data_IF_173038890594
#
_entry.id   IF_173038890594
#
_cell.length_a   1.000
_cell.length_b   1.000
_cell.length_c   1.000
_cell.angle_alpha   90.00
_cell.angle_beta   90.00
_cell.angle_gamma   90.00
#
_symmetry.space_group_name_H-M   'P 1'
#
loop_
_entity.id
_entity.type
_entity.pdbx_description
1 polymer ?
#
# COMPACT_ATOMS: atom_id res chain seq x y z
N UNK A 1 -32.43 44.84 -17.13
CA UNK A 1 -32.01 43.50 -17.24
C UNK A 1 -30.55 42.74 -18.06
N UNK A 2 -29.49 43.31 -17.52
CA UNK A 2 -28.30 43.19 -18.01
C UNK A 2 -27.60 41.93 -18.11
N UNK A 3 -27.85 40.75 -19.23
CA UNK A 3 -27.40 39.95 -19.77
C UNK A 3 -26.23 39.41 -19.04
N UNK A 4 -25.47 39.27 -18.47
CA UNK A 4 -23.92 39.32 -18.62
C UNK A 4 -23.33 38.40 -19.55
N UNK A 5 -22.65 39.28 -20.19
CA UNK A 5 -21.60 38.88 -20.93
C UNK A 5 -20.96 37.38 -21.01
N UNK A 6 -21.25 36.59 -22.30
CA UNK A 6 -20.81 35.34 -22.02
C UNK A 6 -19.24 35.40 -22.42
N UNK A 7 -19.36 34.14 -21.13
CA UNK A 7 -17.54 33.82 -21.45
C UNK A 7 -17.13 32.90 -22.42
N UNK A 8 -16.22 33.65 -23.04
CA UNK A 8 -15.65 32.90 -24.41
C UNK A 8 -14.72 32.11 -24.67
N UNK A 9 -14.20 31.92 -23.24
CA UNK A 9 -12.95 30.95 -23.03
C UNK A 9 -12.06 30.45 -22.19
N UNK A 10 -12.58 29.14 -22.26
CA UNK A 10 -11.66 28.18 -21.42
C UNK A 10 -10.87 27.21 -21.73
N UNK A 11 -9.89 27.92 -22.73
CA UNK A 11 -8.41 27.59 -23.21
C UNK A 11 -7.44 27.38 -21.98
N UNK A 12 -6.40 26.28 -22.25
CA UNK A 12 -5.46 26.10 -21.52
C UNK A 12 -4.38 27.59 -20.42
N UNK A 13 -4.87 28.45 -21.74
CA UNK A 13 -4.38 30.14 -20.60
C UNK A 13 -5.12 30.72 -20.27
N UNK A 14 -6.48 30.30 -20.39
CA UNK A 14 -7.81 31.12 -19.32
C UNK A 14 -7.96 30.83 -18.44
N UNK A 15 -7.75 31.94 -16.95
CA UNK A 15 -8.22 31.34 -15.69
C UNK A 15 -8.88 30.60 -16.02
N UNK A 16 -10.54 31.09 -16.42
CA UNK A 16 -11.51 30.37 -16.60
C UNK A 16 -11.74 28.96 -16.80
N UNK A 17 -10.70 28.38 -17.43
CA UNK A 17 -10.40 26.66 -16.88
C UNK A 17 -9.47 26.32 -16.13
N UNK A 18 -8.75 27.29 -15.63
CA UNK A 18 -8.17 26.63 -14.32
C UNK A 18 -9.00 26.25 -13.27
N UNK A 19 -9.85 27.49 -13.16
CA UNK A 19 -10.70 27.80 -12.00
C UNK A 19 -11.79 26.68 -11.87
N UNK A 20 -12.35 26.39 -13.14
CA UNK A 20 -13.34 25.25 -13.50
C UNK A 20 -12.41 23.88 -13.21
N UNK A 21 -11.07 23.50 -13.65
CA UNK A 21 -10.53 22.56 -13.65
C UNK A 21 -10.92 22.07 -11.24
N UNK A 22 -10.40 23.54 -10.70
CA UNK A 22 -10.06 23.14 -9.47
C UNK A 22 -11.49 23.12 -8.87
N UNK A 23 -12.87 23.98 -9.29
CA UNK A 23 -14.27 23.34 -9.22
C UNK A 23 -14.47 21.99 -9.39
N UNK A 24 -14.58 21.23 -10.49
CA UNK A 24 -14.79 20.38 -10.51
C UNK A 24 -13.68 19.06 -9.98
N UNK A 25 -12.44 19.77 -9.55
CA UNK A 25 -11.71 18.57 -8.38
C UNK A 25 -11.83 18.69 -7.19
N UNK A 26 -12.45 19.87 -6.42
CA UNK A 26 -12.18 20.09 -5.14
C UNK A 26 -14.02 19.43 -4.82
N UNK A 27 -15.25 19.42 -5.47
CA UNK A 27 -16.39 18.96 -5.94
C UNK A 27 -16.17 17.49 -5.75
N UNK A 28 -15.90 16.78 -7.05
CA UNK A 28 -15.53 15.35 -6.86
C UNK A 28 -14.55 14.90 -5.49
N UNK A 29 -13.44 15.48 -4.64
CA UNK A 29 -12.78 14.89 -3.65
C UNK A 29 -14.28 15.13 -2.89
N UNK A 30 -14.76 15.85 -2.75
CA UNK A 30 -15.68 16.39 -1.34
C UNK A 30 -17.04 15.31 -1.67
N UNK A 31 -17.70 15.11 -2.91
CA UNK A 31 -18.41 13.58 -3.48
C UNK A 31 -17.80 12.70 -2.76
N UNK A 32 -16.52 12.32 -3.23
CA UNK A 32 -15.97 10.97 -3.24
C UNK A 32 -15.72 10.29 -1.30
N UNK A 33 -15.27 11.92 -0.74
CA UNK A 33 -14.77 11.98 0.70
C UNK A 33 -16.22 11.33 1.53
N UNK A 34 -17.93 11.92 1.03
CA UNK A 34 -18.89 11.86 1.45
C UNK A 34 -19.52 11.01 1.68
N UNK A 35 -19.49 10.29 0.43
CA UNK A 35 -19.83 8.86 0.16
C UNK A 35 -19.31 7.62 0.42
N UNK A 36 -17.77 7.67 0.46
CA UNK A 36 -17.23 6.39 1.13
C UNK A 36 -16.06 6.40 2.31
N UNK A 37 -15.93 8.11 2.33
CA UNK A 37 -15.03 8.54 3.69
C UNK A 37 -13.84 8.70 3.00
N UNK A 38 -13.69 8.34 1.37
CA UNK A 38 -12.27 8.09 1.07
C UNK A 38 -11.34 9.75 1.12
N UNK A 39 -10.53 9.60 1.89
CA UNK A 39 -9.59 11.24 1.97
C UNK A 39 -8.13 10.47 1.63
N UNK A 40 -7.02 11.67 1.71
CA UNK A 40 -5.51 11.25 1.41
C UNK A 40 -5.29 9.96 2.75
N UNK A 41 -5.49 10.73 4.15
CA UNK A 41 -5.11 9.95 5.59
C UNK A 41 -5.84 8.92 5.46
N UNK A 42 -7.33 8.38 4.88
CA UNK A 42 -7.82 7.36 4.64
C UNK A 42 -7.01 6.22 3.82
N UNK A 43 -6.51 6.73 2.41
CA UNK A 43 -5.60 6.24 1.73
C UNK A 43 -4.46 5.59 1.87
N UNK A 44 -3.84 6.50 3.00
CA UNK A 44 -2.62 6.29 3.44
C UNK A 44 -2.62 4.51 4.14
N UNK A 45 -2.82 3.52 3.19
CA UNK A 45 -3.27 2.44 3.87
C UNK A 45 -2.08 1.25 2.95
N UNK A 46 -1.27 0.37 3.36
CA UNK A 46 -0.45 -0.91 2.71
C UNK A 46 -1.96 -1.71 2.51
N UNK A 47 -2.94 -2.16 3.49
CA UNK A 47 -4.08 -3.00 2.73
C UNK A 47 -5.11 -2.49 2.02
N UNK A 48 -5.31 -1.07 1.88
CA UNK A 48 -6.05 -0.66 1.24
C UNK A 48 -5.64 -0.85 -0.54
N UNK A 49 -4.28 -0.92 -0.57
CA UNK A 49 -3.73 -0.61 -1.87
C UNK A 49 -3.70 -2.46 -2.09
N UNK A 50 -3.28 -3.65 -1.64
CA UNK A 50 -3.42 -5.11 -2.11
C UNK A 50 -4.81 -4.92 -1.84
N UNK A 51 -5.81 -4.71 -0.85
CA UNK A 51 -7.35 -5.59 -1.13
C UNK A 51 -7.81 -5.39 -2.81
N UNK A 52 -7.05 -5.41 -3.78
CA UNK A 52 -7.49 -5.18 -4.82
C UNK A 52 -7.14 -7.17 -5.33
N UNK A 53 -6.19 -7.61 -4.77
CA UNK A 53 -5.10 -8.62 -5.01
C UNK A 53 -5.82 -9.59 -4.31
N UNK A 54 -6.66 -9.55 -3.36
CA UNK A 54 -7.21 -10.35 -2.36
C UNK A 54 -6.53 -10.26 -1.00
N UNK A 55 -5.68 -9.83 -0.59
CA UNK A 55 -4.41 -9.54 0.53
C UNK A 55 -5.31 -8.51 1.23
N UNK A 56 -5.75 -9.04 2.39
CA UNK A 56 -6.28 -8.48 3.72
C UNK A 56 -5.77 -8.96 4.92
N UNK A 57 -5.83 -8.31 6.04
CA UNK A 57 -5.43 -8.80 7.14
C UNK A 57 -5.99 -9.90 7.87
N UNK A 58 -6.89 -10.87 7.36
CA UNK A 58 -7.29 -12.20 7.95
C UNK A 58 -6.51 -12.92 6.81
N UNK A 59 -6.27 -12.73 5.62
CA UNK A 59 -5.05 -13.43 4.65
C UNK A 59 -3.68 -13.53 4.74
N UNK A 60 -3.23 -12.22 5.72
CA UNK A 60 -1.83 -11.65 6.14
C UNK A 60 -1.82 -13.14 7.38
N UNK A 61 -2.61 -12.76 8.16
CA UNK A 61 -2.78 -13.97 9.99
C UNK A 61 -2.89 -15.20 9.32
N UNK A 62 -3.10 -15.81 8.16
CA UNK A 62 -3.91 -17.42 8.18
C UNK A 62 -2.18 -17.48 7.52
N UNK A 63 -1.43 -16.56 6.54
CA UNK A 63 -0.14 -17.26 6.12
C UNK A 63 0.28 -17.35 7.60
N UNK A 64 0.48 -15.87 8.27
CA UNK A 64 1.18 -16.16 9.26
C UNK A 64 1.20 -17.22 10.58
N UNK A 65 0.06 -17.69 10.90
CA UNK A 65 -0.35 -18.65 11.81
C UNK A 65 0.39 -19.37 11.56
N UNK A 66 0.94 -20.12 9.84
CA UNK A 66 1.28 -21.50 9.63
C UNK A 66 2.29 -21.56 9.92
N UNK A 67 3.21 -20.51 10.15
CA UNK A 67 4.96 -20.21 10.68
C UNK A 67 5.03 -19.88 11.86
N UNK A 68 3.98 -19.40 12.81
CA UNK A 68 3.93 -18.67 13.97
C UNK A 68 2.22 -18.64 14.64
N UNK A 69 2.02 -19.68 15.30
CA UNK A 69 0.50 -19.67 15.91
C UNK A 69 0.71 -18.57 16.69
N UNK A 70 0.19 -16.86 15.99
CA UNK A 70 0.04 -15.92 16.79
C UNK A 70 -1.75 -15.11 16.96
N UNK A 71 -2.03 -15.41 18.41
CA UNK A 71 -3.22 -14.64 18.26
C UNK A 71 -3.70 -13.18 17.73
N UNK A 72 -4.89 -13.25 16.76
CA UNK A 72 -5.52 -12.49 16.17
C UNK A 72 -5.26 -10.78 16.96
N UNK A 73 -5.25 -10.53 18.28
CA UNK A 73 -4.89 -9.18 18.98
C UNK A 73 -3.44 -8.83 19.08
N UNK A 74 -2.44 -9.64 19.09
CA UNK A 74 -1.31 -9.25 18.85
C UNK A 74 -0.96 -8.61 17.23
N UNK A 75 -1.43 -9.90 16.31
CA UNK A 75 -1.47 -9.58 14.56
C UNK A 75 -1.94 -8.50 14.69
N UNK A 76 -3.31 -7.93 15.22
CA UNK A 76 -3.65 -7.01 14.25
C UNK A 76 -3.05 -5.82 15.29
N UNK A 77 -2.45 -5.38 15.81
CA UNK A 77 -1.56 -4.55 16.82
C UNK A 77 -0.48 -3.62 15.97
N UNK A 78 0.46 -5.09 15.76
CA UNK A 78 1.31 -5.19 15.23
C UNK A 78 1.15 -4.57 13.65
N UNK A 79 0.18 -5.60 12.92
CA UNK A 79 -0.37 -4.64 11.21
C UNK A 79 -0.68 -3.40 11.08
N UNK A 80 -1.66 -2.67 12.51
CA UNK A 80 -1.94 -1.27 12.60
C UNK A 80 -1.00 -0.35 12.25
N UNK A 81 0.47 -0.87 13.08
CA UNK A 81 1.36 0.30 12.94
C UNK A 81 2.11 0.20 11.78
N UNK A 82 2.03 -1.21 10.93
CA UNK A 82 2.97 -1.61 9.94
C UNK A 82 1.65 -0.74 8.76
N UNK A 83 0.95 -0.86 8.81
CA UNK A 83 -0.10 -0.67 7.87
C UNK A 83 -0.27 0.80 7.43
N UNK A 84 0.48 1.79 8.65
CA UNK A 84 0.24 3.02 8.34
C UNK A 84 1.90 3.47 7.94
N UNK A 85 2.94 3.05 7.62
CA UNK A 85 4.25 3.45 8.09
C UNK A 85 4.47 4.04 6.71
N UNK A 86 4.98 5.16 6.68
CA UNK A 86 4.93 5.74 5.03
C UNK A 86 6.02 5.50 4.50
N UNK A 87 6.97 4.92 4.99
CA UNK A 87 7.92 3.87 4.01
C UNK A 87 7.22 2.54 3.09
N UNK A 88 6.64 2.01 4.23
CA UNK A 88 6.21 0.53 3.88
C UNK A 88 4.99 0.86 2.83
N UNK A 89 4.24 1.77 2.91
CA UNK A 89 3.21 2.30 1.90
C UNK A 89 3.47 2.85 0.72
N UNK A 90 4.67 3.62 0.40
CA UNK A 90 5.57 3.48 -0.69
C UNK A 90 6.24 2.94 -1.52
N UNK A 91 6.69 1.79 -0.40
CA UNK A 91 7.29 0.47 -1.45
C UNK A 91 6.39 -0.62 -1.78
N UNK A 92 4.95 -0.51 -1.59
CA UNK A 92 4.07 -1.43 -1.32
C UNK A 92 3.28 -0.61 -3.21
N UNK A 93 3.02 0.73 -2.91
CA UNK A 93 2.54 1.15 -3.83
C UNK A 93 3.93 0.88 -5.09
N UNK A 94 4.74 1.24 -4.94
CA UNK A 94 6.05 1.32 -6.25
C UNK A 94 5.95 -0.41 -6.70
N UNK A 95 5.95 -0.89 -5.66
CA UNK A 95 5.36 -2.91 -6.10
C UNK A 95 4.26 -2.84 -6.77
N UNK A 96 3.27 -2.35 -6.43
CA UNK A 96 2.08 -2.92 -6.95
C UNK A 96 2.27 -2.14 -8.40
N UNK A 97 2.56 -0.92 -8.57
CA UNK A 97 2.93 -0.12 -9.81
C UNK A 97 3.42 -1.32 -11.03
N UNK A 98 4.41 -1.61 -10.37
CA UNK A 98 5.24 -2.18 -11.15
C UNK A 98 4.66 -3.61 -11.48
N UNK A 99 4.32 -4.41 -10.62
CA UNK A 99 3.20 -5.86 -10.94
C UNK A 99 1.85 -5.69 -12.07
N UNK A 100 1.12 -3.87 -12.23
CA UNK A 100 0.70 -3.63 -13.20
C UNK A 100 0.88 -3.15 -14.47
N UNK A 101 2.47 -2.80 -14.27
CA UNK A 101 3.06 -2.58 -15.69
C UNK A 101 3.67 -3.74 -16.28
N UNK A 102 4.49 -4.98 -15.60
CA UNK A 102 4.62 -6.01 -15.68
C UNK A 102 3.08 -7.40 -16.60
N UNK A 103 2.18 -6.70 -15.88
CA UNK A 103 0.49 -7.68 -16.48
C UNK A 103 0.28 -6.45 -17.43
N UNK A 104 0.21 -5.23 -17.60
CA UNK A 104 -0.11 -4.64 -18.89
C UNK A 104 1.07 -4.97 -20.14
N UNK A 105 2.36 -5.55 -20.02
CA UNK A 105 3.13 -6.52 -20.83
C UNK A 105 4.02 -5.05 -21.34
N UNK A 106 3.76 -4.02 -20.28
CA UNK A 106 5.17 -3.15 -20.47
C UNK A 106 6.34 -3.33 -20.16
N UNK A 107 6.62 -4.74 -18.82
CA UNK A 107 7.88 -4.94 -18.44
C UNK A 107 8.13 -6.07 -18.75
N UNK A 108 9.36 -6.81 -19.13
CA UNK A 108 9.36 -7.89 -19.54
C UNK A 108 9.75 -8.62 -18.10
N UNK A 109 9.53 -10.41 -17.72
CA UNK A 109 9.57 -11.05 -16.74
C UNK A 109 11.09 -10.58 -16.15
N UNK A 110 12.04 -10.29 -16.68
CA UNK A 110 12.96 -10.22 -15.68
C UNK A 110 13.17 -8.77 -15.28
N UNK A 111 12.95 -7.88 -15.92
CA UNK A 111 12.96 -6.77 -14.90
C UNK A 111 11.83 -6.13 -13.81
N UNK A 112 11.12 -6.81 -14.54
CA UNK A 112 10.33 -7.15 -13.00
C UNK A 112 10.43 -7.86 -12.17
N UNK A 113 11.45 -8.92 -12.18
CA UNK A 113 12.08 -9.53 -11.15
C UNK A 113 12.68 -8.67 -10.83
N UNK A 114 13.88 -8.19 -11.08
CA UNK A 114 14.67 -7.20 -10.65
C UNK A 114 15.00 -6.31 -9.84
N UNK A 115 13.58 -5.79 -10.61
CA UNK A 115 13.20 -4.39 -9.05
C UNK A 115 11.83 -5.13 -8.54
N UNK A 116 11.22 -5.76 -8.57
CA UNK A 116 10.54 -6.56 -6.75
C UNK A 116 11.85 -6.48 -5.94
N UNK A 117 12.86 -7.66 -6.54
CA UNK A 117 14.14 -8.30 -5.22
C UNK A 117 14.30 -6.70 -5.07
N UNK A 118 15.05 -5.80 -5.46
CA UNK A 118 15.54 -4.70 -5.20
C UNK A 118 14.25 -4.25 -4.30
N UNK A 119 12.77 -3.56 -4.25
CA UNK A 119 12.47 -2.76 -3.88
C UNK A 119 12.45 -3.97 -1.81
N UNK A 120 12.06 -5.31 -2.49
CA UNK A 120 11.71 -5.79 -0.86
C UNK A 120 13.07 -6.13 -0.37
N UNK A 121 14.77 -5.83 -0.95
CA UNK A 121 15.75 -5.84 -0.33
C UNK A 121 16.18 -4.22 0.39
N UNK A 122 15.11 -3.49 -0.27
CA UNK A 122 14.77 -2.03 0.26
C UNK A 122 13.96 -2.15 1.53
N UNK A 123 13.06 -2.84 1.35
CA UNK A 123 12.07 -3.17 2.91
C UNK A 123 12.81 -4.63 3.87
N UNK A 124 13.70 -4.89 3.45
CA UNK A 124 14.44 -5.56 4.72
C UNK A 124 15.09 -5.12 5.22
N UNK A 125 16.09 -4.18 4.63
CA UNK A 125 17.30 -3.27 5.02
C UNK A 125 16.25 -2.17 5.94
N UNK A 126 15.20 -1.48 5.86
CA UNK A 126 14.60 -0.53 6.19
C UNK A 126 13.97 -1.10 7.60
N UNK A 127 13.36 -2.36 7.60
CA UNK A 127 12.88 -3.18 9.01
C UNK A 127 13.95 -3.91 9.48
N UNK A 128 15.08 -3.78 8.96
CA UNK A 128 16.34 -5.00 9.71
C UNK A 128 16.04 -6.42 9.67
N UNK A 129 15.37 -6.93 8.85
CA UNK A 129 14.61 -8.44 8.54
C UNK A 129 15.34 -9.64 8.00
N UNK A 130 14.90 -10.41 8.05
CA UNK A 130 15.95 -11.51 7.21
C UNK A 130 14.57 -12.24 6.44
N UNK A 131 13.50 -11.64 6.40
CA UNK A 131 12.89 -12.06 5.48
C UNK A 131 13.25 -12.92 3.86
N UNK A 132 13.22 -14.39 3.24
CA UNK A 132 13.29 -14.29 2.81
C UNK A 132 12.55 -14.22 1.39
N UNK A 133 12.96 -13.80 0.15
CA UNK A 133 12.23 -13.34 -1.00
C UNK A 133 12.34 -14.63 -1.83
N UNK A 134 10.66 -15.08 -1.76
CA UNK A 134 10.72 -15.97 -2.72
C UNK A 134 10.02 -15.60 -4.13
N UNK A 135 11.25 -16.15 -4.59
CA UNK A 135 11.04 -15.65 -6.55
C UNK A 135 10.51 -16.78 -6.95
N UNK A 136 10.33 -17.54 -6.68
CA UNK A 136 9.53 -18.93 -7.64
C UNK A 136 8.12 -18.05 -7.86
N UNK A 137 7.72 -17.64 -6.48
CA UNK A 137 5.98 -16.87 -6.68
C UNK A 137 5.64 -15.85 -7.34
N UNK A 138 4.71 -16.03 -8.10
CA UNK A 138 3.85 -14.81 -8.58
C UNK A 138 4.25 -13.75 -8.14
N UNK A 139 4.60 -12.09 -8.69
CA UNK A 139 4.93 -11.10 -8.00
C UNK A 139 3.81 -10.59 -6.90
N UNK A 140 2.81 -10.82 -7.27
CA UNK A 140 1.95 -10.19 -5.75
C UNK A 140 1.78 -11.36 -4.45
N UNK A 141 1.84 -12.53 -5.15
CA UNK A 141 2.01 -13.70 -3.94
C UNK A 141 3.21 -13.78 -3.28
N UNK A 142 4.63 -13.02 -4.41
CA UNK A 142 5.55 -13.39 -3.52
C UNK A 142 5.64 -11.68 -2.53
N UNK A 143 5.07 -10.55 -2.75
CA UNK A 143 4.96 -9.86 -2.00
C UNK A 143 3.81 -9.92 -0.85
N UNK A 144 3.05 -10.96 -0.28
CA UNK A 144 2.13 -11.54 0.24
C UNK A 144 2.92 -12.06 1.34
N UNK A 145 3.91 -13.17 0.49
CA UNK A 145 4.65 -14.29 1.62
C UNK A 145 5.46 -13.23 2.28
N UNK A 146 6.25 -12.37 1.97
CA UNK A 146 7.16 -11.31 1.89
C UNK A 146 6.59 -10.37 3.50
N UNK A 147 5.58 -10.05 3.16
CA UNK A 147 5.01 -9.05 4.14
C UNK A 147 4.16 -10.20 5.51
N UNK A 148 3.53 -11.39 5.35
CA UNK A 148 3.73 -12.22 6.08
C UNK A 148 4.80 -12.67 6.70
N UNK A 149 6.28 -12.42 6.62
CA UNK A 149 7.13 -12.97 7.04
C UNK A 149 7.95 -11.98 7.82
N UNK A 150 7.91 -10.65 7.28
CA UNK A 150 7.66 -9.18 8.38
C UNK A 150 6.98 -9.27 9.52
N UNK A 151 5.47 -9.61 9.22
CA UNK A 151 4.83 -9.36 10.57
C UNK A 151 5.37 -10.56 11.17
N UNK A 152 5.67 -11.84 11.14
CA UNK A 152 5.89 -12.57 11.80
C UNK A 152 7.10 -12.56 13.03
N UNK A 153 8.33 -12.23 12.09
CA UNK A 153 9.82 -11.50 12.77
C UNK A 153 9.18 -10.32 13.36
N UNK A 154 8.69 -9.16 13.44
CA UNK A 154 8.13 -8.70 14.37
C UNK A 154 7.76 -8.61 15.80
N UNK A 155 6.42 -9.69 15.54
CA UNK A 155 5.80 -10.49 16.29
C UNK A 155 6.48 -11.98 16.60
N UNK A 156 7.41 -11.90 16.87
CA UNK A 156 8.94 -12.76 17.74
C UNK A 156 9.90 -11.95 18.35
N UNK A 157 9.89 -10.98 17.84
CA UNK A 157 11.00 -9.77 18.68
C UNK A 157 10.47 -9.82 19.76
N UNK A 158 9.28 -8.85 19.47
CA UNK A 158 8.05 -8.83 20.65
C UNK A 158 7.98 -9.28 21.40
N UNK A 159 7.43 -10.49 21.04
CA UNK A 159 7.60 -11.67 22.37
C UNK A 159 8.58 -12.04 22.76
N UNK A 160 10.03 -12.24 22.19
CA UNK A 160 11.03 -12.11 23.35
C UNK A 160 11.51 -11.10 24.63
N UNK A 161 10.93 -9.56 23.89
CA UNK A 161 10.71 -8.71 24.52
C UNK A 161 10.25 -8.43 26.02
N UNK A 162 8.74 -9.41 25.86
CA UNK A 162 7.99 -9.40 27.01
C UNK A 162 8.19 -10.90 27.90
N UNK A 163 8.99 -12.25 27.45
CA UNK A 163 9.07 -13.01 28.12
C UNK A 163 10.90 -12.18 28.60
N UNK A 164 11.69 -11.56 28.26
CA UNK A 164 13.12 -10.94 28.72
C UNK A 164 12.38 -10.15 30.19
N UNK A 165 11.49 -9.43 30.57
CA UNK A 165 10.91 -8.75 31.66
C UNK A 165 10.25 -9.25 32.46
N UNK A 166 10.34 -10.90 32.85
CA UNK A 166 10.11 -11.58 33.68
C UNK A 166 10.85 -12.27 34.63
N UNK A 167 12.04 -11.32 34.81
CA UNK A 167 13.34 -12.07 35.60
C UNK A 167 13.90 -11.03 36.68
#
# INVERSE_FOLDING_TARGET
>A
MQIGTPLLNAGKHFKLGELAALAVRDATSQALFRQTGCCPQEQHSVLKRLKRFGITAVSLWEQCAAACPVPWANFSHTLEKIDRDSFLVGAVALYVHLADEYRAGLLTQGEADDWTCHLLEEIRRHYTCDVPVARELPLIQRLARFLSGLLAEHLDEQGQLYQGKSR
#
